data_IF_506198918564
#
_entry.id   IF_506198918564
#
_cell.length_a   1.000
_cell.length_b   1.000
_cell.length_c   1.000
_cell.angle_alpha   90.00
_cell.angle_beta   90.00
_cell.angle_gamma   90.00
#
_symmetry.space_group_name_H-M   'P 1'
#
loop_
_entity.id
_entity.type
_entity.pdbx_description
1 polymer ?
#
# COMPACT_ATOMS: atom_id res chain seq x y z
N UNK A 1 2.59 -20.12 4.76
CA UNK A 1 2.74 -19.54 5.14
C UNK A 1 2.38 -18.40 5.46
N UNK A 2 2.50 -17.70 5.07
CA UNK A 2 2.04 -16.38 4.94
C UNK A 2 1.19 -15.61 4.32
N UNK A 3 -0.13 -16.26 4.30
CA UNK A 3 -1.09 -16.34 3.33
C UNK A 3 -1.88 -15.09 3.85
N UNK A 4 -2.30 -15.21 5.33
CA UNK A 4 -3.04 -13.76 5.33
C UNK A 4 -1.51 -12.90 5.64
N UNK A 5 -0.58 -12.85 6.08
CA UNK A 5 0.32 -11.53 5.82
C UNK A 5 0.20 -10.84 4.57
N UNK A 6 0.28 -11.25 3.95
CA UNK A 6 0.00 -11.12 2.38
C UNK A 6 -0.72 -9.51 2.12
N UNK A 7 -2.39 -10.08 2.90
CA UNK A 7 -3.01 -8.46 3.01
C UNK A 7 -2.39 -7.49 3.63
N UNK A 8 -1.82 -7.82 5.25
CA UNK A 8 -1.54 -6.73 5.66
C UNK A 8 -0.51 -6.37 5.51
N UNK A 9 0.81 -7.03 4.57
CA UNK A 9 2.30 -6.40 3.97
C UNK A 9 1.76 -5.42 2.67
N UNK A 10 0.79 -6.05 2.00
CA UNK A 10 0.35 -5.30 0.92
C UNK A 10 -0.63 -3.14 1.40
N UNK A 11 -1.11 -3.45 2.46
CA UNK A 11 -1.35 -2.18 3.15
C UNK A 11 -0.51 -1.65 3.60
N UNK A 12 0.37 -2.17 4.62
CA UNK A 12 1.71 -1.39 5.16
C UNK A 12 2.29 -0.96 4.16
N UNK A 13 3.28 -2.19 2.69
CA UNK A 13 3.49 -1.19 1.80
C UNK A 13 3.04 0.03 1.27
N UNK A 14 1.39 -0.06 0.70
CA UNK A 14 0.95 1.38 0.31
C UNK A 14 0.98 2.05 0.86
N UNK A 15 0.42 2.16 2.28
CA UNK A 15 0.58 3.08 3.46
C UNK A 15 2.23 4.19 3.49
N UNK A 16 3.38 3.07 3.27
CA UNK A 16 4.96 3.86 3.56
C UNK A 16 5.08 4.29 1.99
N UNK A 17 4.35 3.70 0.97
CA UNK A 17 5.10 4.30 -0.23
C UNK A 17 3.95 6.05 0.38
N UNK A 18 3.13 5.80 0.53
CA UNK A 18 2.25 7.49 0.90
C UNK A 18 3.21 8.58 1.77
N UNK A 19 3.37 7.70 2.83
CA UNK A 19 4.76 8.33 3.63
C UNK A 19 5.55 8.94 3.33
N UNK A 20 6.09 8.39 2.15
CA UNK A 20 7.58 8.36 1.33
C UNK A 20 7.42 9.76 0.54
N UNK A 21 5.65 10.31 -0.16
CA UNK A 21 5.98 10.92 -0.70
C UNK A 21 5.44 12.86 0.30
N UNK A 22 5.80 12.31 1.58
CA UNK A 22 5.91 12.84 2.77
C UNK A 22 4.18 13.59 3.39
N UNK A 23 3.13 12.08 3.10
CA UNK A 23 2.14 12.27 3.56
C UNK A 23 2.12 11.51 4.90
N UNK A 24 1.36 12.09 6.20
CA UNK A 24 1.46 11.81 7.54
C UNK A 24 0.98 10.35 7.69
N UNK A 25 1.36 9.92 8.30
CA UNK A 25 0.55 8.46 8.86
C UNK A 25 -0.67 8.21 8.42
N UNK A 26 -1.28 8.91 9.74
CA UNK A 26 -2.76 8.83 9.61
C UNK A 26 -3.44 9.23 8.47
N UNK A 27 -2.99 10.37 7.60
CA UNK A 27 -3.62 10.64 6.36
C UNK A 27 -3.31 9.11 5.15
N UNK A 28 -1.96 8.71 5.44
CA UNK A 28 -1.90 7.58 4.85
C UNK A 28 -2.63 6.51 4.93
N UNK A 29 -2.43 6.17 6.07
CA UNK A 29 -3.30 4.58 6.41
C UNK A 29 -4.74 4.85 5.87
N UNK A 30 -5.72 5.92 6.59
CA UNK A 30 -6.38 6.13 5.50
C UNK A 30 -7.01 6.29 3.80
N UNK A 31 -6.02 6.65 3.34
CA UNK A 31 -5.82 6.89 1.82
C UNK A 31 -5.92 5.53 1.28
N UNK A 32 -4.82 4.73 2.04
CA UNK A 32 -4.34 3.09 1.41
C UNK A 32 -5.76 2.65 1.61
N UNK A 33 -6.62 2.51 2.36
CA UNK A 33 -7.87 1.70 2.90
C UNK A 33 -8.52 2.11 1.77
N UNK A 34 -8.86 3.21 1.19
CA UNK A 34 -9.45 3.96 0.77
C UNK A 34 -9.04 3.50 -1.10
N UNK A 35 -8.10 3.49 -1.58
CA UNK A 35 -6.96 3.23 -2.44
C UNK A 35 -7.19 1.57 -2.66
N UNK A 36 -6.86 0.65 -1.33
CA UNK A 36 -7.55 -0.72 -1.78
C UNK A 36 -8.86 -1.27 -2.03
N UNK A 37 -10.05 -0.35 -2.32
CA UNK A 37 -11.22 -0.42 -2.62
C UNK A 37 -11.57 -0.04 -3.42
N UNK A 38 -10.58 1.27 -4.32
CA UNK A 38 -11.50 1.36 -5.45
C UNK A 38 -10.32 1.15 -6.36
N UNK A 39 -9.32 0.27 -6.19
CA UNK A 39 -8.29 0.39 -7.70
C UNK A 39 -8.79 -0.90 -7.90
N UNK A 40 -8.02 -1.54 -8.95
CA UNK A 40 -8.25 -2.89 -9.62
C UNK A 40 -6.81 -3.83 -8.49
N UNK A 41 -7.39 -5.42 -8.45
CA UNK A 41 -6.24 -5.82 -8.05
C UNK A 41 -4.82 -5.57 -9.04
N UNK A 42 -4.51 -5.57 -9.54
CA UNK A 42 -3.78 -5.31 -10.77
C UNK A 42 -2.60 -4.37 -10.73
N UNK A 43 -3.41 -2.59 -10.53
CA UNK A 43 -2.87 -1.90 -10.44
C UNK A 43 -2.55 -1.77 -9.04
N UNK A 44 -3.05 -1.97 -8.02
CA UNK A 44 -2.91 -2.12 -6.60
C UNK A 44 -1.43 -3.02 -6.63
N UNK A 45 -1.36 -4.22 -7.22
CA UNK A 45 -0.05 -5.07 -7.12
C UNK A 45 1.04 -4.57 -7.68
N UNK A 46 0.89 -3.20 -8.92
CA UNK A 46 1.79 -2.61 -9.81
C UNK A 46 2.13 -1.87 -8.84
N UNK A 47 1.51 -0.70 -7.93
CA UNK A 47 1.98 -0.22 -7.48
C UNK A 47 2.50 -0.28 -5.97
N UNK A 48 2.40 -1.45 -5.70
CA UNK A 48 3.41 -2.17 -4.75
C UNK A 48 4.30 -2.79 -4.88
N UNK A 49 4.45 -3.48 -5.82
CA UNK A 49 5.83 -4.28 -6.86
C UNK A 49 6.73 -2.66 -6.94
N UNK A 50 6.54 -1.56 -6.84
CA UNK A 50 7.37 -0.22 -7.64
C UNK A 50 7.67 0.36 -5.94
N UNK A 51 6.97 0.08 -4.87
CA UNK A 51 7.23 0.73 -3.92
C UNK A 51 7.73 -0.05 -3.19
N UNK A 52 7.72 -1.82 -3.31
CA UNK A 52 8.90 -2.28 -3.21
C UNK A 52 10.27 -2.25 -3.13
N UNK A 53 10.55 -1.70 -4.60
CA UNK A 53 11.88 -1.67 -5.18
C UNK A 53 12.17 -0.18 -5.29
N UNK A 54 11.44 0.63 -4.78
CA UNK A 54 12.08 1.97 -4.10
C UNK A 54 11.81 2.04 -2.51
N UNK A 55 11.79 1.52 -1.86
CA UNK A 55 11.67 1.93 -0.53
C UNK A 55 12.60 0.44 0.34
#
# INVERSE_FOLDING_TARGET
MAIAERMLDRHHTLTKFLMALGIDAATAETDACKIEHDISQKTFDAICAHAKAHL
#
